data_IF_220098166019
#
_entry.id   IF_220098166019
#
_cell.length_a   1.000
_cell.length_b   1.000
_cell.length_c   1.000
_cell.angle_alpha   90.00
_cell.angle_beta   90.00
_cell.angle_gamma   90.00
#
_symmetry.space_group_name_H-M   'P 1'
#
loop_
_entity.id
_entity.type
_entity.pdbx_description
1 polymer ?
#
# COMPACT_ATOMS: atom_id res chain seq x y z
N UNK A 1 -1.85 15.10 -13.90
CA UNK A 1 -1.51 13.70 -14.77
C UNK A 1 -0.99 13.20 -14.19
N UNK A 2 -1.65 11.23 -13.65
CA UNK A 2 -1.40 10.15 -13.06
C UNK A 2 -0.80 9.20 -14.11
N UNK A 3 0.34 8.51 -13.86
CA UNK A 3 0.61 7.27 -13.99
C UNK A 3 0.14 6.22 -12.85
N UNK A 4 0.11 5.22 -13.05
CA UNK A 4 -0.10 4.37 -11.69
C UNK A 4 1.41 3.00 -12.81
N UNK A 5 2.09 3.29 -11.51
CA UNK A 5 3.24 1.95 -11.53
C UNK A 5 2.65 0.63 -11.39
N UNK A 6 3.16 -0.16 -12.13
CA UNK A 6 2.35 -1.65 -12.38
C UNK A 6 0.85 -1.42 -12.88
N UNK A 7 0.94 -2.98 -13.77
CA UNK A 7 -0.64 -3.57 -14.70
C UNK A 7 -0.98 -4.73 -14.64
N UNK A 8 -0.66 -4.69 -12.89
CA UNK A 8 -0.94 -6.24 -12.46
C UNK A 8 -2.64 -6.15 -12.42
N UNK A 9 -3.22 -6.91 -11.26
CA UNK A 9 -4.86 -7.00 -10.78
C UNK A 9 -5.25 -5.88 -9.71
N UNK A 10 -4.22 -5.46 -8.87
CA UNK A 10 -3.81 -4.25 -7.92
C UNK A 10 -3.97 -3.02 -8.68
N UNK A 11 -3.38 -2.91 -9.44
CA UNK A 11 -3.20 -1.89 -10.69
C UNK A 11 -4.74 -1.55 -11.34
N UNK A 12 -5.41 -2.47 -11.87
CA UNK A 12 -6.91 -2.04 -12.03
C UNK A 12 -7.78 -1.40 -10.61
N UNK A 13 -7.48 -2.20 -9.78
CA UNK A 13 -8.54 -1.95 -8.76
C UNK A 13 -8.37 -0.38 -8.34
N UNK A 14 -7.12 0.29 -8.32
CA UNK A 14 -6.34 1.46 -8.23
C UNK A 14 -6.67 2.30 -9.25
N UNK A 15 -6.93 2.16 -10.62
CA UNK A 15 -7.97 2.80 -11.80
C UNK A 15 -9.16 2.69 -10.83
N UNK A 16 -9.80 2.11 -10.70
CA UNK A 16 -11.06 1.85 -9.91
C UNK A 16 -11.45 3.23 -9.03
N UNK A 17 -10.26 2.71 -8.12
CA UNK A 17 -10.62 4.17 -7.20
C UNK A 17 -10.09 5.31 -8.22
N UNK A 18 -9.81 5.44 -8.73
CA UNK A 18 -9.43 7.22 -9.72
C UNK A 18 -10.91 7.22 -10.13
N UNK A 19 -12.12 5.93 -11.18
CA UNK A 19 -13.32 6.53 -11.30
C UNK A 19 -14.26 6.44 -10.47
N UNK A 20 -14.21 6.06 -9.61
CA UNK A 20 -14.92 6.13 -8.51
C UNK A 20 -14.97 7.93 -7.32
N UNK A 21 -13.64 8.18 -7.85
CA UNK A 21 -13.20 9.11 -7.01
C UNK A 21 -14.02 10.92 -7.81
N UNK A 22 -14.26 9.94 -9.56
CA UNK A 22 -14.55 11.17 -10.30
C UNK A 22 -13.35 12.27 -10.67
N UNK A 23 -12.33 10.84 -10.82
CA UNK A 23 -10.67 11.43 -11.33
C UNK A 23 -10.04 10.49 -12.49
N UNK A 24 -10.90 9.79 -12.88
CA UNK A 24 -10.28 8.88 -14.02
C UNK A 24 -9.86 9.66 -15.35
N UNK A 25 -10.11 10.66 -15.73
CA UNK A 25 -9.37 11.67 -17.08
C UNK A 25 -8.01 12.10 -16.26
N UNK A 26 -7.95 11.99 -15.01
CA UNK A 26 -6.27 12.44 -14.78
C UNK A 26 -5.51 10.85 -14.90
N UNK A 27 -5.93 9.92 -15.17
CA UNK A 27 -4.83 8.83 -15.19
C UNK A 27 -4.51 8.82 -16.73
N UNK A 28 -3.23 8.56 -17.41
CA UNK A 28 -3.14 8.57 -18.29
C UNK A 28 -2.68 7.26 -18.76
N UNK A 29 -2.04 6.47 -18.22
CA UNK A 29 -1.40 5.00 -18.34
C UNK A 29 -1.15 4.19 -17.36
N UNK A 30 -0.70 3.07 -17.10
CA UNK A 30 -0.22 1.95 -16.75
C UNK A 30 2.00 2.44 -16.96
N UNK A 31 2.46 2.04 -15.99
CA UNK A 31 4.06 1.83 -16.35
C UNK A 31 4.24 0.61 -16.09
N UNK A 32 5.21 -0.28 -16.61
CA UNK A 32 5.76 -1.49 -15.82
C UNK A 32 7.04 -1.46 -16.08
N UNK A 33 7.95 -2.09 -15.27
CA UNK A 33 9.66 -2.11 -15.38
C UNK A 33 9.93 -3.57 -16.59
N UNK A 34 10.92 -2.91 -17.30
CA UNK A 34 11.14 -4.56 -18.75
C UNK A 34 10.10 -4.89 -19.26
N UNK A 35 8.67 -3.65 -19.84
CA UNK A 35 7.46 -3.79 -20.35
C UNK A 35 7.71 -4.65 -21.48
N UNK A 36 6.55 -5.95 -21.58
CA UNK A 36 6.49 -6.85 -22.59
C UNK A 36 5.80 -6.48 -23.68
N UNK A 37 4.28 -5.54 -22.62
CA UNK A 37 3.22 -5.15 -23.09
C UNK A 37 2.80 -3.67 -23.48
N UNK A 38 3.91 -3.46 -24.39
CA UNK A 38 3.89 -1.77 -24.53
C UNK A 38 2.94 -1.93 -25.77
N UNK A 39 2.75 -0.54 -25.53
CA UNK A 39 0.82 -0.31 -26.43
C UNK A 39 -0.48 -0.98 -25.63
N UNK A 40 -0.32 -1.94 -25.27
CA UNK A 40 -1.46 -2.66 -24.77
C UNK A 40 -2.17 -1.96 -23.94
N UNK A 41 -3.86 -2.07 -24.19
CA UNK A 41 -4.75 -1.50 -23.28
C UNK A 41 -5.51 -2.38 -22.09
N UNK A 42 -4.67 -1.63 -21.09
CA UNK A 42 -6.00 -2.19 -19.95
C UNK A 42 -6.57 -1.28 -18.77
N UNK A 43 -8.12 -1.85 -19.29
CA UNK A 43 -9.21 -1.20 -18.29
C UNK A 43 -9.31 0.23 -19.43
N UNK A 44 -8.52 0.45 -20.81
CA UNK A 44 -9.05 1.74 -21.56
C UNK A 44 -7.76 2.51 -21.19
N UNK A 45 -6.57 2.35 -20.64
CA UNK A 45 -5.76 2.73 -20.86
C UNK A 45 -4.39 2.02 -21.05
N UNK A 46 -3.63 2.64 -21.83
CA UNK A 46 -2.25 2.62 -22.40
C UNK A 46 -1.21 2.05 -20.92
N UNK A 47 -0.62 1.06 -21.73
CA UNK A 47 0.68 0.44 -20.82
C UNK A 47 1.69 1.03 -21.49
N UNK A 48 2.83 1.16 -20.79
CA UNK A 48 4.02 1.65 -21.17
C UNK A 48 5.48 1.32 -20.61
N UNK A 49 6.82 1.35 -20.54
CA UNK A 49 7.78 1.29 -19.76
C UNK A 49 8.29 2.57 -19.15
N UNK A 50 8.27 2.11 -17.71
CA UNK A 50 8.94 3.12 -16.81
C UNK A 50 9.84 3.70 -17.23
N UNK A 51 10.09 3.33 -18.23
CA UNK A 51 11.55 4.25 -18.77
C UNK A 51 11.50 5.42 -19.86
N UNK A 52 9.97 5.62 -20.05
CA UNK A 52 9.25 6.89 -20.46
C UNK A 52 9.80 7.89 -19.93
N UNK A 53 9.52 7.62 -17.97
CA UNK A 53 9.88 8.77 -17.10
C UNK A 53 11.07 9.14 -17.58
N UNK A 54 12.37 8.64 -17.41
CA UNK A 54 13.65 9.85 -18.31
C UNK A 54 13.62 10.49 -18.88
N UNK A 55 12.48 10.30 -19.94
CA UNK A 55 12.20 11.18 -20.82
C UNK A 55 10.92 12.64 -21.75
N UNK A 56 10.53 12.38 -20.20
CA UNK A 56 9.02 13.12 -19.95
C UNK A 56 9.27 14.12 -19.47
N UNK A 57 8.72 15.42 -19.92
CA UNK A 57 8.63 16.70 -19.03
C UNK A 57 8.17 16.14 -17.84
N UNK A 58 8.19 16.90 -16.50
CA UNK A 58 8.05 16.28 -14.77
C UNK A 58 6.58 17.36 -14.70
N UNK A 59 6.53 18.54 -15.01
CA UNK A 59 5.91 19.50 -14.45
C UNK A 59 4.16 19.22 -14.06
N UNK A 60 3.55 18.35 -14.84
CA UNK A 60 2.36 18.10 -14.18
C UNK A 60 2.33 16.44 -14.19
N UNK A 61 2.92 15.97 -14.00
CA UNK A 61 3.38 14.29 -13.89
C UNK A 61 3.02 13.99 -12.45
N UNK A 62 2.31 13.05 -11.82
CA UNK A 62 2.26 12.51 -11.00
C UNK A 62 2.43 11.33 -10.94
N UNK A 63 2.98 10.05 -9.85
CA UNK A 63 2.55 8.78 -9.78
C UNK A 63 1.99 8.45 -8.85
N UNK A 64 1.47 6.89 -9.04
CA UNK A 64 0.67 6.39 -7.79
C UNK A 64 1.63 4.38 -8.15
N UNK A 65 1.97 4.19 -6.64
CA UNK A 65 2.37 2.86 -6.86
C UNK A 65 1.25 1.88 -6.32
N UNK A 66 0.84 1.39 -7.43
CA UNK A 66 -0.19 -0.32 -7.28
C UNK A 66 0.74 -1.70 -7.51
N UNK A 67 1.31 -1.18 -6.62
CA UNK A 67 2.43 -2.48 -6.31
C UNK A 67 2.28 -3.04 -4.80
N UNK A 68 1.42 -3.89 -4.43
CA UNK A 68 0.90 -4.31 -3.66
C UNK A 68 2.23 -5.10 -2.57
N UNK A 69 3.40 -5.38 -3.29
CA UNK A 69 4.42 -5.59 -1.71
C UNK A 69 5.16 -4.40 -1.09
N UNK A 70 5.64 -4.49 -0.15
CA UNK A 70 7.00 -3.72 0.21
C UNK A 70 8.14 -3.87 -1.42
N UNK A 71 8.84 -4.55 -1.91
CA UNK A 71 9.58 -4.52 -3.04
C UNK A 71 9.21 -3.43 -3.79
N UNK A 72 8.08 -2.57 -3.84
CA UNK A 72 7.54 -1.47 -4.56
C UNK A 72 8.52 -0.05 -4.11
N UNK A 73 9.26 -0.25 -3.01
CA UNK A 73 10.17 0.68 -2.55
C UNK A 73 11.26 1.26 -3.38
N UNK A 74 11.51 -0.01 -3.93
CA UNK A 74 12.87 0.35 -5.02
C UNK A 74 12.65 1.23 -6.19
N UNK A 75 11.46 0.53 -6.72
CA UNK A 75 10.67 1.31 -7.65
C UNK A 75 10.25 2.80 -7.92
N UNK A 76 9.98 2.84 -6.34
CA UNK A 76 9.57 4.42 -5.62
C UNK A 76 10.69 4.77 -5.49
N UNK A 77 11.45 4.71 -4.98
CA UNK A 77 12.96 5.34 -4.55
C UNK A 77 13.70 5.70 -6.03
N UNK A 78 13.75 5.16 -7.10
CA UNK A 78 14.32 5.13 -8.56
C UNK A 78 13.14 6.44 -9.24
N UNK A 79 11.98 6.40 -9.16
CA UNK A 79 11.21 7.41 -9.56
C UNK A 79 11.53 8.74 -8.87
N UNK A 80 11.95 8.06 -7.78
CA UNK A 80 11.69 10.23 -6.84
C UNK A 80 12.90 10.35 -7.01
N UNK A 81 14.02 9.73 -7.46
CA UNK A 81 15.41 10.19 -7.68
C UNK A 81 15.40 10.98 -9.40
N UNK A 82 14.27 10.56 -9.60
CA UNK A 82 14.01 11.02 -11.35
C UNK A 82 13.20 12.46 -11.08
N UNK A 83 12.78 12.96 -9.82
CA UNK A 83 12.27 13.84 -9.91
C UNK A 83 10.61 13.89 -9.57
N UNK A 84 10.01 12.92 -9.82
CA UNK A 84 8.54 12.50 -9.31
C UNK A 84 8.06 12.45 -8.24
N UNK A 85 7.01 13.35 -8.54
CA UNK A 85 6.26 13.31 -7.23
C UNK A 85 5.20 12.50 -6.67
N UNK A 86 4.52 11.97 -5.75
CA UNK A 86 3.40 10.94 -5.67
C UNK A 86 1.48 11.42 -5.06
N UNK A 87 0.76 10.89 -6.02
CA UNK A 87 -0.61 11.58 -5.56
C UNK A 87 -0.81 9.97 -4.33
N UNK A 88 -1.96 10.63 -3.91
CA UNK A 88 -2.21 9.83 -2.48
C UNK A 88 -3.95 9.95 -2.81
N UNK A 89 -4.51 8.94 -3.31
CA UNK A 89 -5.66 8.09 -3.47
C UNK A 89 -6.29 7.68 -2.10
N UNK A 90 -7.70 8.15 -2.08
CA UNK A 90 -8.82 7.71 -1.33
C UNK A 90 -10.27 7.66 -1.87
N UNK A 91 -10.39 6.02 -1.56
CA UNK A 91 -11.82 5.39 -2.26
C UNK A 91 -12.79 6.79 -1.37
N UNK A 92 -13.72 6.74 -2.03
CA UNK A 92 -14.87 8.28 -1.63
C UNK A 92 -15.59 6.90 -0.78
N UNK A 93 -15.52 5.57 -0.49
CA UNK A 93 -16.29 5.04 0.70
C UNK A 93 -15.50 5.17 2.09
N UNK A 94 -14.26 5.45 1.94
CA UNK A 94 -13.59 5.39 3.32
C UNK A 94 -14.34 6.28 4.35
N UNK A 95 -14.53 5.57 5.75
CA UNK A 95 -15.22 6.26 6.49
C UNK A 95 -13.61 7.45 7.67
N UNK A 96 -13.52 8.53 7.76
CA UNK A 96 -12.38 8.70 8.59
C UNK A 96 -12.34 10.14 9.11
N UNK A 97 -12.07 9.99 10.32
CA UNK A 97 -12.07 10.99 11.21
C UNK A 97 -10.88 12.27 10.52
N UNK A 98 -11.38 13.36 10.65
CA UNK A 98 -10.79 14.54 10.32
C UNK A 98 -8.88 14.68 11.35
N UNK A 99 -8.71 13.89 12.36
CA UNK A 99 -7.79 13.55 12.69
C UNK A 99 -6.98 12.33 12.17
N UNK A 100 -7.09 11.86 11.03
CA UNK A 100 -6.42 11.15 10.45
C UNK A 100 -5.43 11.89 9.39
N UNK A 101 -4.12 11.28 9.66
CA UNK A 101 -3.37 12.16 8.66
C UNK A 101 -2.54 11.05 7.57
N UNK A 102 -2.29 11.28 6.52
CA UNK A 102 -1.67 10.71 5.50
C UNK A 102 -0.41 10.93 4.93
N UNK A 103 0.18 9.84 4.56
CA UNK A 103 1.72 10.43 3.69
C UNK A 103 1.25 10.27 2.04
N UNK A 104 2.74 10.53 1.70
CA UNK A 104 2.50 11.03 -0.01
C UNK A 104 2.15 9.62 -0.72
N UNK A 105 1.70 9.19 -1.52
CA UNK A 105 1.94 7.95 -2.49
C UNK A 105 0.78 6.97 -1.39
N UNK A 106 -0.15 7.31 -0.35
CA UNK A 106 -0.75 6.17 -0.05
C UNK A 106 -1.99 5.84 -1.27
N UNK A 107 -2.43 4.49 -0.84
CA UNK A 107 -3.45 4.09 -1.52
C UNK A 107 -4.54 3.44 -0.41
N UNK A 108 -6.23 4.26 -0.43
CA UNK A 108 -6.82 3.75 0.50
C UNK A 108 -7.98 3.28 0.18
N UNK A 109 -8.13 1.87 -0.38
CA UNK A 109 -9.10 1.43 -0.93
C UNK A 109 -10.57 1.43 -0.31
N UNK A 110 -12.00 0.45 -0.53
CA UNK A 110 -13.11 0.85 -0.33
C UNK A 110 -13.34 0.39 1.15
N UNK A 111 -14.29 0.72 1.67
CA UNK A 111 -15.02 -0.06 2.32
C UNK A 111 -13.96 0.32 4.23
N UNK A 112 -12.93 0.89 4.18
CA UNK A 112 -12.02 1.41 5.37
C UNK A 112 -12.92 2.21 6.10
N UNK A 113 -12.38 2.08 7.59
CA UNK A 113 -13.00 2.84 8.45
C UNK A 113 -11.41 3.20 9.96
N UNK A 114 -11.35 4.08 9.08
CA UNK A 114 -9.99 4.89 10.30
C UNK A 114 -10.79 5.20 10.77
N UNK A 115 -11.01 5.42 12.51
CA UNK A 115 -11.17 6.42 13.65
C UNK A 115 -10.57 7.31 13.93
N UNK A 116 -9.79 7.72 14.83
CA UNK A 116 -9.03 8.45 14.97
C UNK A 116 -7.88 9.01 15.65
N UNK A 117 -7.41 9.96 15.41
CA UNK A 117 -5.58 10.15 15.91
C UNK A 117 -4.70 9.19 15.14
N UNK A 118 -4.99 8.72 14.12
CA UNK A 118 -4.44 8.05 13.42
C UNK A 118 -3.07 8.39 12.32
N UNK A 119 -1.97 8.11 12.57
CA UNK A 119 -0.74 8.97 11.39
C UNK A 119 -0.40 7.22 10.77
N UNK A 120 -0.56 7.89 9.17
CA UNK A 120 -0.23 6.79 8.21
C UNK A 120 1.38 7.44 7.37
N UNK A 121 2.20 6.48 7.43
CA UNK A 121 3.78 6.87 6.58
C UNK A 121 3.18 6.76 5.08
N UNK A 122 4.39 7.69 4.59
CA UNK A 122 4.38 7.52 2.75
C UNK A 122 4.25 6.12 2.11
N UNK A 123 3.87 6.12 1.48
CA UNK A 123 3.64 5.19 0.52
C UNK A 123 3.12 3.52 0.95
N UNK A 124 1.91 3.79 1.72
CA UNK A 124 1.39 2.81 2.48
C UNK A 124 0.15 2.33 2.06
N UNK A 125 -0.43 1.15 1.61
CA UNK A 125 -1.73 0.47 0.92
C UNK A 125 -2.36 -0.01 2.10
N UNK A 126 -3.93 0.51 2.47
CA UNK A 126 -4.44 0.35 3.23
C UNK A 126 -5.64 -0.27 2.17
N UNK A 127 -5.96 -1.82 1.92
CA UNK A 127 -6.60 -2.31 1.20
C UNK A 127 -7.85 -2.41 1.54
N UNK A 128 -9.08 -3.48 0.64
CA UNK A 128 -10.39 -3.25 0.71
C UNK A 128 -10.93 -3.88 2.75
N UNK A 129 -11.55 -3.10 3.05
CA UNK A 129 -12.61 -3.44 4.64
C UNK A 129 -11.91 -3.88 5.41
N UNK A 130 -10.62 -3.14 5.83
CA UNK A 130 -9.80 -2.47 7.31
C UNK A 130 -10.33 -1.80 7.99
N UNK A 131 -10.26 -1.79 9.10
CA UNK A 131 -10.81 -1.17 10.28
C UNK A 131 -9.74 -0.84 11.39
N UNK A 132 -9.17 -0.03 11.45
CA UNK A 132 -8.57 1.20 12.36
C UNK A 132 -8.39 2.07 13.17
N UNK A 133 -8.24 1.49 14.47
CA UNK A 133 -8.48 1.88 15.76
C UNK A 133 -7.68 3.67 15.87
N UNK A 134 -8.03 3.45 17.24
CA UNK A 134 -7.88 5.16 17.70
C UNK A 134 -6.21 4.72 17.67
N UNK A 135 -5.29 6.26 17.88
CA UNK A 135 -3.75 6.49 18.23
C UNK A 135 -3.30 5.05 17.51
N UNK A 136 -3.41 4.65 16.59
CA UNK A 136 -2.63 3.39 15.31
C UNK A 136 -1.56 4.43 14.79
N UNK A 137 -0.33 3.84 14.75
CA UNK A 137 0.54 4.39 13.91
C UNK A 137 1.02 3.43 13.21
N UNK A 138 1.07 4.10 11.53
CA UNK A 138 1.33 2.58 10.87
C UNK A 138 2.23 3.59 9.58
N UNK A 139 3.82 2.82 9.66
CA UNK A 139 4.86 3.44 8.99
C UNK A 139 4.75 3.67 7.30
N UNK A 140 6.15 3.47 6.68
CA UNK A 140 6.28 3.72 5.32
C UNK A 140 5.93 2.50 4.61
N UNK A 141 5.67 2.37 3.65
CA UNK A 141 5.89 1.23 2.71
C UNK A 141 4.93 0.33 2.88
N UNK A 142 4.15 0.33 3.99
CA UNK A 142 3.26 -1.03 4.79
C UNK A 142 2.61 -1.80 3.55
N UNK A 143 1.78 -2.64 3.73
CA UNK A 143 0.71 -2.87 3.05
C UNK A 143 -0.11 -3.93 4.24
N UNK A 144 -1.32 -3.35 4.45
CA UNK A 144 -2.72 -4.01 5.23
C UNK A 144 -3.57 -4.60 3.87
N UNK A 145 -3.51 -5.46 3.95
CA UNK A 145 -4.30 -6.80 3.56
C UNK A 145 -5.70 -6.51 3.12
N UNK A 146 -6.69 -7.19 2.66
CA UNK A 146 -8.31 -6.88 3.05
C UNK A 146 -8.58 -7.79 4.33
N UNK A 147 -9.32 -6.92 4.57
CA UNK A 147 -10.31 -7.24 5.42
C UNK A 147 -9.72 -7.43 6.90
N UNK A 148 -8.42 -6.86 7.44
CA UNK A 148 -7.49 -7.01 8.52
C UNK A 148 -8.07 -6.09 9.22
N UNK A 149 -8.02 -6.06 11.12
CA UNK A 149 -8.27 -4.81 11.92
C UNK A 149 -7.61 -5.20 12.56
N UNK A 150 -7.25 -3.72 13.18
CA UNK A 150 -6.27 -2.96 13.70
C UNK A 150 -6.88 -2.24 15.03
N UNK A 151 -6.73 -2.72 16.08
CA UNK A 151 -7.43 -2.40 17.44
C UNK A 151 -6.29 -0.89 17.87
N UNK A 152 -7.09 0.27 18.72
CA UNK A 152 -6.09 1.10 18.89
C UNK A 152 -4.59 1.11 20.01
N UNK A 153 -3.93 2.09 19.70
CA UNK A 153 -2.79 2.12 19.94
C UNK A 153 -1.69 1.32 19.60
N UNK A 154 -1.85 0.84 18.53
CA UNK A 154 -0.81 -0.10 17.72
C UNK A 154 0.09 0.77 17.21
N UNK A 155 1.31 0.40 16.93
CA UNK A 155 2.27 0.71 16.26
C UNK A 155 2.72 -0.32 15.44
N UNK A 156 2.82 -0.01 13.82
CA UNK A 156 3.34 -0.78 12.85
C UNK A 156 4.42 0.30 12.38
N UNK A 157 5.85 -0.84 11.61
CA UNK A 157 7.11 -0.39 11.70
C UNK A 157 7.11 -0.23 10.36
N UNK A 158 8.16 0.73 9.66
CA UNK A 158 8.05 0.21 8.04
C UNK A 158 8.18 -0.59 7.39
N UNK A 159 7.20 -1.07 6.37
CA UNK A 159 7.72 -2.26 5.34
C UNK A 159 6.98 -3.15 5.82
N UNK A 160 6.32 -3.03 6.58
CA UNK A 160 5.56 -4.25 7.22
C UNK A 160 4.27 -4.57 6.17
N UNK A 161 4.43 -5.79 6.13
CA UNK A 161 2.86 -6.33 5.34
C UNK A 161 1.90 -7.40 6.53
N UNK A 162 0.94 -7.07 6.21
CA UNK A 162 0.11 -7.55 7.51
C UNK A 162 -1.00 -8.45 6.31
N UNK A 163 -1.47 -9.79 6.62
CA UNK A 163 -1.57 -10.67 5.09
C UNK A 163 -3.62 -10.62 5.86
N UNK A 164 -4.27 -11.08 4.77
CA UNK A 164 -5.57 -10.96 4.62
C UNK A 164 -6.43 -11.11 6.05
N UNK A 165 -7.27 -10.54 6.38
CA UNK A 165 -8.11 -10.97 7.48
C UNK A 165 -7.26 -11.47 8.93
N UNK A 166 -5.85 -10.80 9.18
CA UNK A 166 -5.48 -11.00 10.42
C UNK A 166 -5.54 -9.62 11.33
N UNK A 167 -5.69 -10.02 12.81
CA UNK A 167 -6.64 -8.91 13.67
C UNK A 167 -5.08 -8.98 14.56
N UNK A 168 -5.01 -7.70 15.36
CA UNK A 168 -3.96 -7.33 15.92
C UNK A 168 -4.62 -6.65 17.22
N UNK A 169 -4.47 -7.00 17.87
CA UNK A 169 -5.21 -6.53 19.39
C UNK A 169 -4.58 -5.21 19.82
N UNK A 170 -5.16 -4.76 21.12
CA UNK A 170 -4.35 -2.85 21.32
C UNK A 170 -3.16 -3.23 21.92
N UNK A 171 -2.57 -2.26 21.65
CA UNK A 171 -1.43 -1.95 22.18
C UNK A 171 -0.16 -2.79 21.84
N UNK A 172 -0.37 -3.31 20.69
CA UNK A 172 0.70 -4.30 20.44
C UNK A 172 1.80 -3.30 19.76
N UNK A 173 3.13 -3.49 19.25
CA UNK A 173 4.26 -3.12 18.49
C UNK A 173 4.46 -4.48 17.35
N UNK A 174 4.49 -3.72 16.05
CA UNK A 174 5.39 -4.66 14.97
C UNK A 174 6.31 -4.18 14.71
N UNK A 175 7.35 -4.78 14.23
CA UNK A 175 8.82 -4.17 13.96
C UNK A 175 8.92 -4.56 12.47
N UNK A 176 10.09 -3.24 12.02
CA UNK A 176 10.06 -3.52 10.68
C UNK A 176 10.18 -4.46 9.72
N UNK A 177 9.94 -4.34 8.47
CA UNK A 177 9.82 -5.82 7.63
C UNK A 177 9.56 -6.56 8.00
N UNK A 178 8.14 -6.61 8.73
CA UNK A 178 7.78 -8.02 9.15
C UNK A 178 6.34 -8.52 8.54
N UNK A 179 6.08 -9.57 8.17
CA UNK A 179 5.25 -10.25 7.67
C UNK A 179 4.65 -10.57 8.69
N UNK A 180 3.13 -10.43 8.44
CA UNK A 180 1.90 -11.03 9.56
C UNK A 180 1.04 -12.28 8.49
N UNK A 181 1.04 -13.31 8.80
CA UNK A 181 0.26 -13.71 7.52
C UNK A 181 -1.10 -13.99 8.04
N UNK A 182 -2.04 -14.16 6.88
CA UNK A 182 -3.31 -14.20 6.64
C UNK A 182 -3.83 -14.86 7.62
N UNK A 183 -5.04 -14.63 8.58
CA UNK A 183 -5.81 -14.93 9.65
C UNK A 183 -5.41 -14.68 10.93
N UNK A 184 -4.07 -14.42 10.78
CA UNK A 184 -3.25 -14.40 11.91
C UNK A 184 -4.00 -13.41 13.25
N UNK A 185 -4.01 -13.49 15.00
CA UNK A 185 -4.03 -12.95 15.61
C UNK A 185 -3.21 -12.67 16.59
N UNK A 186 -2.60 -11.36 16.43
CA UNK A 186 -1.52 -10.60 16.73
C UNK A 186 -1.61 -10.91 18.23
N UNK A 187 -1.27 -11.49 19.57
CA UNK A 187 -1.58 -11.11 20.88
C UNK A 187 -0.57 -10.17 21.99
N UNK A 188 1.11 -10.31 20.95
CA UNK A 188 1.94 -9.93 21.44
C UNK A 188 2.82 -8.75 20.71
N UNK A 189 3.53 -7.95 20.87
CA UNK A 189 4.89 -7.76 19.81
C UNK A 189 5.52 -8.29 18.84
N UNK A 190 5.65 -8.00 17.83
CA UNK A 190 6.44 -8.96 16.95
C UNK A 190 7.71 -7.82 16.35
N UNK A 191 9.00 -8.84 17.09
CA UNK A 191 10.34 -8.28 16.51
C UNK A 191 10.27 -7.74 14.59
N UNK A 192 11.19 -6.69 14.36
CA UNK A 192 11.66 -6.60 13.34
C UNK A 192 12.18 -7.78 12.43
N UNK A 193 11.87 -7.56 11.15
CA UNK A 193 11.97 -9.02 10.48
C UNK A 193 12.01 -9.98 10.67
N UNK A 194 10.86 -10.04 11.00
CA UNK A 194 9.77 -11.47 11.69
C UNK A 194 8.64 -11.96 10.98
N UNK A 195 8.59 -13.08 9.79
CA UNK A 195 7.34 -13.95 10.28
C UNK A 195 6.72 -14.38 11.08
N UNK A 196 5.29 -14.26 11.16
CA UNK A 196 4.70 -14.29 12.39
C UNK A 196 3.11 -14.98 11.66
N UNK A 197 2.66 -15.91 12.31
CA UNK A 197 1.42 -16.80 11.60
C UNK A 197 0.86 -17.63 12.76
N UNK A 198 -0.61 -17.14 12.52
CA UNK A 198 -1.53 -18.40 13.70
C UNK A 198 -2.68 -17.64 14.49
N UNK A 199 -3.14 -18.46 15.37
CA UNK A 199 -3.61 -17.97 16.26
C UNK A 199 -3.83 -18.36 17.69
N UNK A 200 -3.19 -17.93 18.61
CA UNK A 200 -2.60 -16.83 18.51
C UNK A 200 -1.47 -17.08 17.72
N UNK A 201 -0.77 -15.43 16.65
CA UNK A 201 0.05 -15.44 16.17
C UNK A 201 1.72 -15.74 16.64
N UNK A 202 2.45 -16.18 16.20
CA UNK A 202 4.75 -16.34 16.73
C UNK A 202 5.19 -16.33 15.61
N UNK A 203 5.89 -15.50 16.17
CA UNK A 203 7.24 -15.73 15.02
C UNK A 203 7.70 -17.19 15.23
N UNK A 204 7.58 -17.35 13.29
CA UNK A 204 7.93 -18.15 12.82
C UNK A 204 9.79 -18.60 12.71
N UNK A 205 10.37 -17.48 12.17
CA UNK A 205 11.89 -17.53 11.44
C UNK A 205 11.73 -15.69 10.93
N UNK A 206 12.79 -15.45 10.60
CA UNK A 206 13.43 -14.16 10.15
C UNK A 206 12.87 -14.55 8.59
N UNK A 207 12.50 -13.21 8.24
CA UNK A 207 11.55 -12.54 6.91
C UNK A 207 13.19 -12.75 5.89
N UNK A 208 12.83 -13.76 4.42
CA UNK A 208 13.29 -13.74 3.47
C UNK A 208 13.09 -12.97 2.28
N UNK A 209 13.92 -12.84 1.33
CA UNK A 209 13.49 -11.51 0.01
C UNK A 209 12.63 -13.00 -0.39
N UNK A 210 12.49 -14.06 -0.87
CA UNK A 210 12.08 -15.00 -1.55
C UNK A 210 10.52 -14.73 -0.63
N UNK A 211 10.21 -14.16 0.53
CA UNK A 211 9.13 -14.27 1.28
C UNK A 211 8.44 -13.25 0.74
N UNK A 212 8.76 -12.47 0.22
CA UNK A 212 8.24 -11.12 -0.20
C UNK A 212 7.92 -10.98 -2.01
N UNK A 213 7.96 -12.45 -2.69
CA UNK A 213 8.35 -12.53 -4.29
C UNK A 213 6.66 -13.58 -4.23
N UNK A 214 6.88 -14.06 -2.58
CA UNK A 214 5.32 -15.32 -2.57
C UNK A 214 4.20 -14.50 -1.85
N UNK A 215 4.14 -12.99 -1.94
CA UNK A 215 3.11 -12.41 -1.32
C UNK A 215 2.13 -11.72 -2.58
#
# INVERSE_FOLDING_TARGET
MIYILGAGGFAKEVLNIYIDAGREDEVIGFLEENCQRRGELLNGKPIDDVSILEKTERHDIKLICAIGTPLRKRLIEYTEQLGYDYDTIIHPSVIKSRWVTFGKGDIICAGNILTSQINIGDHTIINLDCTIGHDVHIGKYCTISPGVHISGRVKIGDGVFIGTGAVIIPRVNIGNNSIIGAGAVVTKDIPENTLAVGVPAKPIRRVTESDWRNI
#
